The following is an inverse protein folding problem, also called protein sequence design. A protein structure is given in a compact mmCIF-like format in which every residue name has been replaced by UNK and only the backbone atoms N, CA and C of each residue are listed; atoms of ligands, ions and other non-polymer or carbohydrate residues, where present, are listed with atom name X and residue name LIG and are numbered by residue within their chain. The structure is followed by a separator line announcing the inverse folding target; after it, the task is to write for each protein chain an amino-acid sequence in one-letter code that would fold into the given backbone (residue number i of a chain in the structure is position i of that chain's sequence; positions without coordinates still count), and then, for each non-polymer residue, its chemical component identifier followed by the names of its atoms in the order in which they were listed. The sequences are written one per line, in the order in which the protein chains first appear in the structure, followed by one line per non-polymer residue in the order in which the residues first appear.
data_IF_102580877030
#
_entry.id   IF_102580877030
#
_cell.length_a   1.000
_cell.length_b   1.000
_cell.length_c   1.000
_cell.angle_alpha   90.00
_cell.angle_beta   90.00
_cell.angle_gamma   90.00
#
_symmetry.space_group_name_H-M   'P 1'
#
loop_
_entity.id
_entity.type
_entity.pdbx_description
1 polymer ?
#
# COMPACT_ATOMS: atom_id res chain seq x y z
N UNK A 1 -71.97 4.21 13.53
CA UNK A 1 -70.87 2.95 13.62
C UNK A 1 -70.07 3.78 12.31
N UNK A 2 -69.02 3.82 12.40
CA UNK A 2 -67.92 5.09 11.74
C UNK A 2 -66.91 3.98 11.55
N UNK A 3 -67.00 3.28 10.47
CA UNK A 3 -65.94 2.26 9.60
C UNK A 3 -64.72 3.42 9.29
N UNK A 4 -63.08 3.40 10.15
CA UNK A 4 -62.13 3.57 10.25
C UNK A 4 -61.34 2.74 9.10
N UNK A 5 -61.00 3.61 8.21
CA UNK A 5 -59.84 3.01 7.13
C UNK A 5 -58.67 3.28 7.77
N UNK A 6 -58.15 2.25 8.07
CA UNK A 6 -56.79 2.00 8.32
C UNK A 6 -55.80 2.14 7.22
N UNK A 7 -55.14 2.87 6.70
CA UNK A 7 -54.38 3.20 5.63
C UNK A 7 -53.02 2.92 6.26
N UNK A 8 -52.43 1.77 5.30
CA UNK A 8 -50.99 0.82 5.68
C UNK A 8 -50.28 1.77 4.38
N UNK A 9 -49.26 2.77 4.72
CA UNK A 9 -47.99 3.15 4.13
C UNK A 9 -47.22 1.91 3.94
N UNK A 10 -46.99 1.42 3.21
CA UNK A 10 -45.91 0.43 2.65
C UNK A 10 -44.88 1.31 1.96
N UNK A 11 -43.80 2.02 2.98
CA UNK A 11 -42.66 2.75 2.53
C UNK A 11 -41.86 1.31 1.88
N UNK A 12 -41.65 1.22 0.72
CA UNK A 12 -40.74 0.83 -0.22
C UNK A 12 -39.66 1.43 -0.26
N UNK A 13 -38.73 1.09 0.24
CA UNK A 13 -37.33 1.79 0.11
C UNK A 13 -36.86 0.90 -0.83
N UNK A 14 -36.98 1.64 -1.81
CA UNK A 14 -36.06 2.00 -3.81
C UNK A 14 -34.98 2.62 -3.52
N UNK A 15 -34.27 1.43 -3.01
CA UNK A 15 -32.28 2.45 -3.00
C UNK A 15 -32.23 2.42 -4.31
N UNK A 16 -32.48 3.52 -4.92
CA UNK A 16 -32.05 3.96 -5.99
C UNK A 16 -30.08 3.83 -5.87
N UNK A 17 -29.59 3.28 -6.49
CA UNK A 17 -28.61 2.91 -7.05
C UNK A 17 -28.77 4.18 -7.93
N UNK A 18 -28.10 5.86 -7.69
CA UNK A 18 -27.65 6.59 -8.70
C UNK A 18 -26.31 6.20 -9.39
N UNK A 19 -26.41 5.96 -10.57
CA UNK A 19 -25.52 6.10 -11.20
C UNK A 19 -24.53 7.78 -11.65
N UNK A 20 -23.76 7.28 -10.70
CA UNK A 20 -23.08 8.66 -11.12
C UNK A 20 -22.74 9.08 -12.51
N UNK A 21 -23.11 10.37 -12.95
CA UNK A 21 -22.74 10.63 -14.17
C UNK A 21 -21.55 11.10 -14.09
N UNK A 22 -20.31 10.91 -13.90
CA UNK A 22 -19.66 11.28 -14.17
C UNK A 22 -18.23 10.13 -14.34
N UNK A 23 -17.74 10.02 -15.11
CA UNK A 23 -16.83 9.44 -15.88
C UNK A 23 -15.98 8.06 -14.77
N UNK A 24 -16.54 7.20 -14.65
CA UNK A 24 -16.17 6.48 -14.13
C UNK A 24 -14.75 6.22 -13.64
N UNK A 25 -13.86 6.76 -12.62
CA UNK A 25 -12.81 7.06 -12.19
C UNK A 25 -12.95 5.88 -10.83
N UNK A 26 -13.12 4.47 -11.33
CA UNK A 26 -12.83 3.09 -10.56
C UNK A 26 -11.94 2.02 -11.76
N UNK A 27 -10.86 1.53 -11.01
CA UNK A 27 -10.18 0.56 -11.58
C UNK A 27 -11.19 -0.48 -10.81
N UNK A 28 -11.74 -1.38 -11.45
CA UNK A 28 -12.57 -2.82 -10.98
C UNK A 28 -11.98 -3.66 -11.88
N UNK A 29 -12.48 -5.08 -11.33
CA UNK A 29 -11.59 -6.42 -11.44
C UNK A 29 -12.60 -7.40 -10.48
N UNK A 30 -12.62 -8.76 -11.86
CA UNK A 30 -13.99 -9.38 -10.95
C UNK A 30 -13.45 -10.67 -10.31
N UNK A 31 -12.28 -10.94 -10.65
CA UNK A 31 -10.91 -11.91 -9.46
C UNK A 31 -10.12 -11.10 -8.83
N UNK A 32 -9.68 -11.69 -7.27
CA UNK A 32 -8.42 -11.68 -6.70
C UNK A 32 -7.08 -11.29 -7.84
N UNK A 33 -6.07 -10.66 -7.22
CA UNK A 33 -4.63 -10.38 -7.57
C UNK A 33 -3.77 -11.86 -7.42
N UNK A 34 -3.37 -12.28 -8.37
CA UNK A 34 -2.95 -13.25 -8.29
C UNK A 34 -0.97 -12.76 -8.87
N UNK A 35 -0.86 -11.18 -8.79
CA UNK A 35 0.64 -10.89 -8.86
C UNK A 35 0.36 -9.73 -8.15
N UNK A 36 1.77 -9.22 -7.76
CA UNK A 36 1.95 -7.71 -7.33
C UNK A 36 1.19 -7.14 -8.36
N UNK A 37 1.44 -6.57 -9.48
CA UNK A 37 1.24 -5.87 -10.86
C UNK A 37 -0.08 -5.88 -10.94
N UNK A 38 -1.11 -6.33 -10.29
CA UNK A 38 -2.12 -7.04 -10.02
C UNK A 38 -3.03 -6.40 -9.19
N UNK A 39 -2.52 -6.20 -7.91
CA UNK A 39 -3.25 -5.50 -6.70
C UNK A 39 -2.94 -4.16 -6.81
N UNK A 40 -3.93 -3.46 -6.14
CA UNK A 40 -4.55 -2.39 -5.39
C UNK A 40 -3.85 -1.56 -4.38
N UNK A 41 -2.68 -0.49 -5.50
CA UNK A 41 -1.95 0.33 -4.24
C UNK A 41 -2.80 1.12 -3.13
N UNK A 42 -2.65 1.12 -2.22
CA UNK A 42 -2.94 2.40 -0.83
C UNK A 42 -2.09 2.91 -0.63
N UNK A 43 -2.14 4.35 -0.22
CA UNK A 43 -0.73 5.19 0.05
C UNK A 43 -0.96 6.49 0.70
N UNK A 44 -0.43 7.48 1.85
CA UNK A 44 -0.49 8.05 2.49
C UNK A 44 0.75 9.08 2.32
N UNK A 45 2.04 8.80 1.34
CA UNK A 45 3.65 9.14 0.90
C UNK A 45 4.25 8.87 2.26
N UNK A 46 4.03 8.08 3.32
CA UNK A 46 4.49 7.51 3.91
C UNK A 46 4.64 5.88 4.31
N UNK A 47 3.13 5.48 4.28
CA UNK A 47 2.61 3.89 4.44
C UNK A 47 2.56 3.63 3.42
N UNK A 48 2.99 2.66 2.58
CA UNK A 48 1.95 1.99 1.41
C UNK A 48 1.57 0.93 1.49
N UNK A 49 0.23 0.14 1.10
CA UNK A 49 0.37 -1.33 0.72
C UNK A 49 -0.39 -1.58 -0.35
N UNK A 50 -0.24 -2.58 -1.15
CA UNK A 50 -0.72 -3.59 -2.19
C UNK A 50 -1.65 -4.62 -1.64
N UNK A 51 -2.99 -4.15 -2.06
CA UNK A 51 -3.90 -5.06 -1.32
C UNK A 51 -4.48 -6.11 -3.10
N UNK A 52 -4.13 -7.21 -2.19
CA UNK A 52 -4.71 -8.43 -3.59
C UNK A 52 -6.35 -8.47 -3.41
N UNK A 53 -6.69 -8.73 -2.36
CA UNK A 53 -8.64 -8.72 -2.52
C UNK A 53 -8.88 -10.33 -2.35
N UNK A 54 -8.06 -11.31 -1.89
CA UNK A 54 -8.00 -12.76 -1.92
C UNK A 54 -9.43 -13.19 -0.93
N UNK A 55 -10.45 -13.83 -1.15
CA UNK A 55 -11.48 -14.72 -0.47
C UNK A 55 -10.58 -15.25 0.76
N UNK A 56 -10.28 -16.64 0.95
CA UNK A 56 -9.73 -17.42 2.23
C UNK A 56 -8.47 -16.53 2.40
N UNK A 57 -7.76 -16.32 1.83
CA UNK A 57 -6.30 -15.19 1.99
C UNK A 57 -6.41 -14.38 1.39
N UNK A 58 -6.00 -13.11 2.05
CA UNK A 58 -6.16 -11.84 1.60
C UNK A 58 -4.72 -11.02 2.06
N UNK A 59 -3.35 -11.49 1.11
CA UNK A 59 -2.45 -10.18 1.28
C UNK A 59 -2.29 -8.89 0.96
N UNK A 60 -1.74 -8.07 2.36
CA UNK A 60 -1.22 -6.66 2.19
C UNK A 60 -0.02 -6.71 2.17
N UNK A 61 0.82 -6.05 0.99
CA UNK A 61 2.11 -6.01 1.39
C UNK A 61 2.24 -4.61 1.72
N UNK A 62 3.29 -4.44 2.65
CA UNK A 62 3.11 -2.83 3.19
C UNK A 62 5.06 -2.54 3.43
N UNK A 63 4.97 -1.37 3.03
CA UNK A 63 5.85 -0.19 2.74
C UNK A 63 6.07 0.28 3.48
N UNK A 64 7.07 0.98 4.10
CA UNK A 64 7.24 2.33 5.17
C UNK A 64 8.59 3.07 3.63
N UNK A 65 8.14 4.58 3.31
CA UNK A 65 8.89 5.28 2.20
C UNK A 65 10.49 5.29 2.68
N UNK A 66 10.73 5.18 4.38
CA UNK A 66 11.87 5.81 5.10
C UNK A 66 12.75 4.15 4.97
N UNK A 67 12.28 2.82 4.55
CA UNK A 67 12.49 1.98 5.09
C UNK A 67 13.75 0.90 4.40
N UNK A 68 14.81 1.70 4.13
CA UNK A 68 15.99 1.52 2.88
C UNK A 68 17.30 0.09 4.27
N UNK A 69 18.13 -0.23 3.21
CA UNK A 69 19.42 -0.51 3.97
C UNK A 69 20.04 0.30 4.16
N UNK A 70 21.51 0.31 5.09
CA UNK A 70 22.27 0.99 5.04
C UNK A 70 22.71 1.99 6.35
N UNK A 71 22.98 3.12 6.11
CA UNK A 71 23.57 3.85 7.07
C UNK A 71 24.35 5.39 6.94
N UNK A 72 24.50 6.41 7.30
CA UNK A 72 25.16 7.68 6.64
C UNK A 72 26.40 7.09 5.84
N UNK A 73 26.33 7.53 4.61
CA UNK A 73 27.53 7.25 3.60
C UNK A 73 28.58 7.96 4.59
N UNK A 74 30.19 7.32 4.07
CA UNK A 74 31.25 8.11 4.15
C UNK A 74 31.41 8.96 2.73
N UNK A 75 32.06 9.84 2.87
CA UNK A 75 32.37 11.23 1.96
C UNK A 75 33.47 10.73 1.11
N UNK A 76 33.81 11.04 0.50
CA UNK A 76 34.54 10.61 -0.71
C UNK A 76 35.41 9.32 -0.83
N UNK A 77 34.36 8.64 -1.26
CA UNK A 77 34.58 6.81 -1.10
C UNK A 77 34.93 7.24 -2.58
N UNK A 78 35.29 7.98 -3.13
CA UNK A 78 36.11 7.41 -4.52
C UNK A 78 37.26 9.13 -5.01
N UNK A 79 38.42 8.91 -3.87
CA UNK A 79 38.98 10.30 -4.26
C UNK A 79 39.88 10.45 -5.01
N UNK A 80 39.61 9.50 -5.84
CA UNK A 80 40.19 9.14 -7.54
C UNK A 80 39.52 9.76 -8.50
N UNK A 81 38.40 9.69 -8.01
CA UNK A 81 37.43 10.21 -9.50
C UNK A 81 37.70 11.89 -9.89
N UNK A 82 38.26 12.69 -9.51
CA UNK A 82 38.26 13.82 -10.07
C UNK A 82 39.37 14.03 -11.48
N UNK A 83 40.13 12.66 -11.29
CA UNK A 83 41.49 12.52 -11.93
C UNK A 83 41.00 12.07 -13.14
N UNK A 84 39.55 11.66 -13.37
CA UNK A 84 39.51 10.77 -14.58
C UNK A 84 38.62 12.16 -15.30
N UNK A 85 37.92 12.92 -15.10
CA UNK A 85 37.27 14.08 -15.26
C UNK A 85 38.03 14.66 -16.67
N UNK A 86 38.97 15.06 -16.84
CA UNK A 86 39.70 15.51 -18.39
C UNK A 86 39.83 14.74 -18.97
N UNK A 87 39.99 13.56 -19.07
CA UNK A 87 40.05 12.24 -20.14
C UNK A 87 38.50 12.10 -20.50
N UNK A 88 38.02 11.77 -19.45
CA UNK A 88 36.29 11.30 -20.10
C UNK A 88 36.32 12.74 -21.04
N UNK A 89 36.07 14.04 -20.75
CA UNK A 89 35.81 15.45 -21.90
C UNK A 89 37.03 15.28 -22.82
N UNK A 90 38.17 14.86 -22.49
CA UNK A 90 38.83 14.68 -23.84
C UNK A 90 38.19 13.98 -24.96
N UNK A 91 38.24 12.15 -24.48
CA UNK A 91 37.51 11.49 -24.87
C UNK A 91 35.82 11.98 -25.66
N UNK A 92 35.10 12.84 -25.07
CA UNK A 92 33.71 12.74 -25.48
C UNK A 92 33.67 14.31 -26.51
N UNK A 93 35.03 15.03 -26.42
CA UNK A 93 34.42 16.22 -27.17
C UNK A 93 35.86 16.64 -28.05
N UNK A 94 37.00 15.86 -27.82
CA UNK A 94 37.75 16.06 -28.50
C UNK A 94 38.12 14.73 -29.48
N UNK A 95 38.38 13.39 -29.34
CA UNK A 95 38.48 11.99 -29.76
C UNK A 95 37.01 11.64 -30.34
N UNK A 96 36.23 12.07 -29.89
CA UNK A 96 34.68 11.64 -29.99
C UNK A 96 35.02 10.25 -29.72
N UNK A 97 35.53 9.42 -28.76
CA UNK A 97 35.29 8.16 -28.64
C UNK A 97 35.06 7.81 -26.76
N UNK A 98 33.62 7.36 -27.25
CA UNK A 98 32.15 6.71 -26.88
C UNK A 98 32.25 5.86 -25.86
N UNK A 99 33.68 4.91 -26.42
CA UNK A 99 33.41 3.56 -25.56
C UNK A 99 35.17 3.86 -24.40
N UNK A 100 35.63 4.90 -24.93
CA UNK A 100 36.66 5.17 -24.26
C UNK A 100 35.94 6.10 -22.79
N UNK A 101 35.07 7.20 -22.82
CA UNK A 101 34.75 7.71 -22.08
C UNK A 101 33.76 6.86 -21.03
N UNK A 102 33.21 5.96 -21.68
CA UNK A 102 32.30 4.86 -20.69
C UNK A 102 33.62 4.25 -19.90
N UNK A 103 34.64 3.54 -20.41
CA UNK A 103 35.39 2.60 -19.29
C UNK A 103 35.88 3.84 -18.47
N UNK A 104 36.37 5.15 -18.94
CA UNK A 104 36.89 6.21 -17.45
C UNK A 104 35.68 6.87 -16.93
N UNK A 105 34.37 6.66 -17.09
CA UNK A 105 33.69 6.98 -16.65
C UNK A 105 32.96 6.25 -15.37
N UNK A 106 33.26 4.69 -15.79
CA UNK A 106 33.46 3.73 -14.52
C UNK A 106 34.32 4.04 -13.44
N UNK A 107 34.70 4.25 -13.92
CA UNK A 107 36.41 4.45 -12.72
C UNK A 107 36.09 5.61 -11.58
N UNK A 108 34.87 6.47 -12.14
CA UNK A 108 34.55 7.64 -11.08
C UNK A 108 33.42 7.60 -10.28
N UNK A 109 33.08 6.39 -10.46
CA UNK A 109 31.35 5.32 -9.57
C UNK A 109 32.25 5.39 -7.89
N UNK A 110 31.61 5.52 -7.09
CA UNK A 110 31.67 5.07 -6.01
C UNK A 110 30.98 3.73 -5.45
N UNK A 111 30.47 3.98 -4.72
CA UNK A 111 29.57 2.43 -4.04
C UNK A 111 28.22 2.50 -4.69
N UNK A 112 27.77 1.25 -4.61
CA UNK A 112 26.19 1.40 -5.27
C UNK A 112 25.11 1.65 -4.22
N UNK A 113 24.10 2.83 -4.68
CA UNK A 113 23.13 2.94 -4.10
C UNK A 113 22.41 1.67 -2.95
N UNK A 114 22.13 2.16 -1.54
CA UNK A 114 21.60 1.04 -0.66
C UNK A 114 20.04 0.78 -1.36
N UNK A 115 19.44 -0.24 -0.97
CA UNK A 115 18.40 -0.69 -1.49
C UNK A 115 16.99 -0.53 -0.21
N UNK A 116 16.04 0.34 -1.40
CA UNK A 116 14.60 0.19 -0.83
C UNK A 116 14.31 -1.34 -0.16
N UNK A 117 13.41 -1.58 0.85
CA UNK A 117 12.92 -3.07 1.32
C UNK A 117 11.42 -2.71 1.33
N UNK A 118 11.11 -4.16 1.22
CA UNK A 118 9.66 -4.49 1.86
C UNK A 118 9.64 -4.66 3.33
N UNK A 119 8.32 -4.12 3.78
CA UNK A 119 8.43 -3.94 5.71
C UNK A 119 7.88 -5.48 5.90
N UNK A 120 6.84 -5.99 5.09
CA UNK A 120 6.36 -7.28 5.68
C UNK A 120 4.76 -7.50 4.50
N UNK A 121 4.53 -8.26 4.80
CA UNK A 121 2.90 -8.80 4.78
C UNK A 121 2.10 -9.32 5.91
N UNK A 122 1.06 -8.12 5.74
CA UNK A 122 -0.08 -8.76 7.17
C UNK A 122 -0.71 -9.63 6.14
N UNK A 123 -1.57 -10.80 6.65
CA UNK A 123 -2.04 -11.92 6.12
C UNK A 123 -3.71 -11.93 6.91
N UNK A 124 -4.50 -11.87 5.89
CA UNK A 124 -6.06 -11.88 6.68
C UNK A 124 -6.25 -13.49 6.23
N UNK A 125 -6.87 -14.70 7.13
CA UNK A 125 -7.13 -15.73 7.16
C UNK A 125 -8.53 -15.77 7.35
N UNK A 126 -9.33 -16.23 6.33
CA UNK A 126 -10.81 -16.45 6.43
C UNK A 126 -11.11 -17.97 5.93
N UNK A 127 -11.90 -18.87 6.92
CA UNK A 127 -11.67 -19.96 6.49
C UNK A 127 -13.14 -20.24 5.85
N UNK A 128 -13.37 -20.81 4.62
CA UNK A 128 -14.79 -21.20 4.49
C UNK A 128 -14.65 -22.47 4.07
N UNK A 129 -13.83 -23.35 4.47
CA UNK A 129 -13.70 -24.80 3.94
C UNK A 129 -13.52 -25.27 2.71
N UNK A 130 -13.02 -24.24 1.83
CA UNK A 130 -12.72 -24.67 0.45
C UNK A 130 -14.19 -24.49 -0.72
N UNK A 131 -15.27 -23.63 -0.17
CA UNK A 131 -16.01 -22.97 -0.42
C UNK A 131 -15.52 -21.83 -1.19
N UNK A 132 -16.46 -22.19 -2.51
CA UNK A 132 -15.87 -20.76 -3.80
C UNK A 132 -16.85 -19.89 -3.46
N UNK A 133 -16.32 -18.23 -3.71
CA UNK A 133 -17.49 -17.50 -4.08
C UNK A 133 -18.82 -17.51 -5.15
N UNK A 134 -20.04 -16.85 -4.91
CA UNK A 134 -20.77 -17.16 -5.77
C UNK A 134 -20.81 -15.39 -6.56
N UNK A 135 -20.14 -14.72 -5.92
CA UNK A 135 -20.01 -13.31 -6.48
C UNK A 135 -18.48 -12.65 -6.19
N UNK A 136 -18.22 -11.93 -6.69
CA UNK A 136 -16.56 -11.42 -6.28
C UNK A 136 -16.51 -9.73 -7.37
N UNK A 137 -15.96 -9.15 -6.62
CA UNK A 137 -15.51 -7.47 -7.00
C UNK A 137 -14.31 -6.96 -6.51
N UNK A 138 -13.59 -6.60 -6.78
CA UNK A 138 -12.32 -5.79 -5.98
C UNK A 138 -12.60 -4.23 -6.53
N UNK A 139 -12.42 -3.09 -6.21
CA UNK A 139 -12.09 -2.01 -6.74
C UNK A 139 -11.15 -1.16 -6.16
N UNK A 140 -10.91 -0.20 -6.71
CA UNK A 140 -10.22 1.22 -6.54
C UNK A 140 -10.73 2.30 -6.81
N UNK A 141 -10.90 3.19 -5.91
CA UNK A 141 -11.95 4.46 -5.79
C UNK A 141 -10.72 5.31 -6.14
N UNK A 142 -10.47 5.82 -7.15
CA UNK A 142 -9.48 6.94 -7.63
C UNK A 142 -10.03 8.60 -6.96
N UNK A 143 -10.84 9.01 -6.61
CA UNK A 143 -12.34 9.74 -6.01
C UNK A 143 -12.24 10.03 -4.39
N UNK A 144 -12.04 8.59 -3.80
CA UNK A 144 -11.84 8.41 -2.19
C UNK A 144 -10.42 7.89 -2.04
N UNK A 145 -9.82 7.57 -3.44
CA UNK A 145 -8.75 6.82 -2.32
C UNK A 145 -8.44 5.27 -1.32
N UNK A 146 -10.06 4.25 -1.86
CA UNK A 146 -10.54 3.85 -1.02
C UNK A 146 -10.14 2.20 -2.11
N UNK A 147 -9.68 1.32 -1.77
CA UNK A 147 -9.97 0.06 -2.35
C UNK A 147 -11.28 -0.71 -1.63
N UNK A 148 -12.31 -1.29 -2.23
CA UNK A 148 -13.02 -2.27 -1.95
C UNK A 148 -13.08 -3.78 -2.59
N UNK A 149 -13.26 -4.68 -1.22
CA UNK A 149 -13.27 -6.49 -1.76
C UNK A 149 -14.97 -6.69 -1.17
N UNK A 150 -15.24 -7.08 -2.57
CA UNK A 150 -17.07 -7.81 -2.09
C UNK A 150 -16.90 -9.08 -2.84
N UNK A 151 -17.38 -10.08 -1.87
CA UNK A 151 -17.46 -11.21 -2.47
C UNK A 151 -18.22 -12.10 -1.01
N UNK A 152 -19.58 -12.74 -1.44
CA UNK A 152 -19.97 -13.93 -1.59
C UNK A 152 -20.04 -15.34 -1.23
N UNK A 153 -19.91 -15.80 0.07
CA UNK A 153 -19.58 -17.40 0.31
C UNK A 153 -20.79 -17.88 1.40
N UNK A 154 -21.27 -18.86 0.50
CA UNK A 154 -22.74 -19.62 1.70
C UNK A 154 -23.31 -18.94 1.90
N UNK A 155 -23.55 -17.95 0.87
CA UNK A 155 -25.06 -17.19 0.70
C UNK A 155 -24.92 -16.21 1.59
N UNK A 156 -23.15 -15.29 2.33
CA UNK A 156 -23.13 -14.53 3.14
C UNK A 156 -22.36 -13.40 2.30
N UNK A 157 -22.93 -12.40 2.38
CA UNK A 157 -22.10 -11.30 1.64
C UNK A 157 -21.24 -10.51 2.49
N UNK A 158 -19.76 -10.34 2.17
CA UNK A 158 -18.20 -9.82 2.64
C UNK A 158 -18.23 -8.55 2.24
N UNK A 159 -17.66 -7.90 2.72
CA UNK A 159 -17.07 -6.66 2.13
C UNK A 159 -15.79 -6.41 2.99
N UNK A 160 -14.53 -5.80 2.11
CA UNK A 160 -13.58 -5.29 3.11
C UNK A 160 -13.20 -4.03 2.35
N UNK A 161 -12.96 -2.98 2.79
CA UNK A 161 -12.26 -1.27 2.83
C UNK A 161 -11.04 -1.60 3.49
N UNK A 162 -9.81 -0.58 2.23
CA UNK A 162 -8.61 -0.55 2.69
C UNK A 162 -8.52 1.20 1.98
N UNK A 163 -7.96 1.62 3.13
CA UNK A 163 -7.60 3.29 2.97
C UNK A 163 -6.16 3.78 3.48
N UNK A 164 -5.38 4.26 3.41
CA UNK A 164 -4.34 4.97 4.35
C UNK A 164 -4.89 6.44 4.98
N UNK A 165 -5.19 6.95 6.34
CA UNK A 165 -5.28 7.96 6.28
C UNK A 165 -4.23 8.97 6.55
N UNK A 166 -3.68 9.83 5.83
CA UNK A 166 -2.67 10.82 5.96
C UNK A 166 -2.90 11.95 6.84
N UNK A 167 -3.42 11.94 7.83
CA UNK A 167 -3.27 13.25 8.84
C UNK A 167 -3.41 12.26 10.22
N UNK A 168 -3.44 11.06 10.43
CA UNK A 168 -3.84 10.12 11.06
C UNK A 168 -2.23 8.99 11.31
N UNK A 169 -1.44 9.64 9.69
CA UNK A 169 -0.63 8.31 9.51
C UNK A 169 -1.04 6.23 9.99
N UNK A 170 -2.03 6.23 9.53
CA UNK A 170 -2.99 4.79 9.60
C UNK A 170 -3.61 4.63 8.64
N UNK A 171 -3.52 3.20 8.31
CA UNK A 171 -3.88 2.63 7.48
C UNK A 171 -5.27 1.79 8.33
N UNK A 172 -6.47 1.81 7.31
CA UNK A 172 -7.50 1.14 8.12
C UNK A 172 -8.03 0.31 7.30
N UNK A 173 -8.34 -1.29 7.69
CA UNK A 173 -8.99 -1.83 7.15
C UNK A 173 -10.23 -2.71 7.77
N UNK A 174 -11.57 -1.87 7.02
CA UNK A 174 -13.06 -2.36 7.72
C UNK A 174 -13.53 -3.58 7.05
N UNK A 175 -13.72 -4.93 7.74
CA UNK A 175 -14.24 -6.09 7.31
C UNK A 175 -15.62 -5.94 7.74
N UNK A 176 -16.73 -6.21 7.21
CA UNK A 176 -18.11 -6.34 7.51
C UNK A 176 -18.67 -7.85 6.48
N UNK A 177 -19.60 -8.42 7.35
CA UNK A 177 -20.38 -9.02 6.73
C UNK A 177 -22.05 -8.88 6.92
N UNK A 178 -22.85 -9.17 6.29
CA UNK A 178 -24.90 -8.91 6.28
C UNK A 178 -25.24 -10.03 7.20
N UNK A 179 -24.58 -11.13 7.60
CA UNK A 179 -24.88 -11.95 8.49
C UNK A 179 -24.43 -11.64 9.98
N UNK A 180 -25.15 -11.39 10.73
CA UNK A 180 -24.31 -11.20 12.43
C UNK A 180 -23.65 -12.58 12.59
N UNK A 181 -22.76 -12.15 13.44
CA UNK A 181 -21.80 -13.57 13.93
C UNK A 181 -20.99 -14.46 12.81
N UNK A 182 -21.15 -13.82 11.70
CA UNK A 182 -20.24 -14.32 10.30
C UNK A 182 -19.19 -14.22 10.05
N UNK A 183 -18.32 -13.50 10.57
CA UNK A 183 -16.87 -12.92 10.69
C UNK A 183 -16.28 -13.79 11.65
N UNK A 184 -15.41 -14.99 11.39
CA UNK A 184 -14.54 -15.22 12.01
C UNK A 184 -13.14 -15.85 11.19
N UNK A 185 -12.42 -14.66 11.75
CA UNK A 185 -11.14 -14.49 11.04
C UNK A 185 -9.46 -14.56 11.41
N UNK A 186 -8.19 -15.01 10.73
CA UNK A 186 -7.19 -14.70 11.47
C UNK A 186 -6.33 -13.33 10.48
N UNK A 187 -5.87 -12.29 11.40
CA UNK A 187 -4.34 -11.78 10.91
C UNK A 187 -2.95 -12.25 11.82
N UNK A 188 -2.46 -12.57 10.63
CA UNK A 188 -1.14 -12.88 11.12
C UNK A 188 0.21 -11.91 10.35
N UNK A 189 1.45 -11.77 10.50
CA UNK A 189 2.42 -11.32 9.99
C UNK A 189 3.53 -11.93 9.78
N UNK A 190 4.06 -11.07 8.31
CA UNK A 190 5.22 -11.90 8.09
C UNK A 190 6.50 -10.93 7.82
N UNK A 191 7.28 -11.29 7.08
CA UNK A 191 8.66 -10.50 6.98
C UNK A 191 9.35 -10.75 6.10
N UNK A 192 10.12 -10.46 5.35
CA UNK A 192 11.70 -10.79 4.49
C UNK A 192 12.81 -10.21 5.44
N UNK A 193 12.51 -9.44 6.30
CA UNK A 193 13.91 -9.12 7.07
C UNK A 193 13.70 -9.88 8.56
N UNK A 194 15.23 -9.40 8.90
CA UNK A 194 14.84 -10.03 10.56
C UNK A 194 13.68 -9.51 11.44
N UNK A 195 12.67 -9.87 12.08
CA UNK A 195 11.52 -9.46 13.05
C UNK A 195 11.24 -10.55 14.05
N UNK A 196 10.70 -9.95 15.17
CA UNK A 196 9.59 -10.33 16.14
C UNK A 196 8.57 -9.86 16.38
N UNK A 197 7.49 -11.31 16.74
CA UNK A 197 6.55 -10.90 16.98
C UNK A 197 5.82 -10.72 18.37
N UNK A 198 5.09 -9.58 18.48
CA UNK A 198 4.83 -9.59 19.98
C UNK A 198 3.43 -8.84 20.35
N UNK A 199 2.32 -9.75 21.20
CA UNK A 199 1.36 -8.85 21.60
C UNK A 199 0.84 -8.80 22.93
N UNK A 200 -0.14 -7.71 23.12
CA UNK A 200 -0.59 -6.92 24.04
C UNK A 200 -1.72 -8.64 24.89
N UNK A 201 -1.89 -9.16 24.32
CA UNK A 201 -2.82 -10.67 24.41
C UNK A 201 -4.65 -10.40 24.30
N UNK A 202 -4.94 -8.98 23.94
CA UNK A 202 -6.05 -8.69 23.96
C UNK A 202 -6.23 -8.23 22.73
N UNK A 203 -5.72 -7.15 21.97
CA UNK A 203 -6.15 -6.51 20.73
C UNK A 203 -5.58 -5.98 19.62
N UNK A 204 -4.20 -5.94 20.37
CA UNK A 204 -2.84 -5.79 19.28
C UNK A 204 -1.66 -6.81 19.33
N UNK A 205 -1.34 -6.76 18.27
CA UNK A 205 -0.21 -7.07 17.47
C UNK A 205 0.80 -6.39 17.33
N UNK A 206 1.75 -6.51 17.30
CA UNK A 206 3.57 -6.12 17.17
C UNK A 206 4.70 -6.75 16.50
N UNK A 207 4.80 -5.75 14.91
CA UNK A 207 6.06 -6.49 14.48
C UNK A 207 7.35 -5.60 14.28
N UNK A 208 8.39 -5.93 14.80
CA UNK A 208 9.02 -5.36 15.47
C UNK A 208 10.41 -5.51 14.63
N UNK A 209 11.21 -4.88 13.86
CA UNK A 209 12.27 -5.97 13.08
C UNK A 209 13.63 -4.80 12.61
N UNK A 210 14.44 -5.83 11.86
CA UNK A 210 15.70 -4.54 11.56
C UNK A 210 16.25 -5.01 10.21
N UNK A 211 16.54 -4.17 9.52
CA UNK A 211 17.11 -3.71 7.86
C UNK A 211 18.35 -4.38 7.97
N UNK A 212 19.15 -5.05 6.85
CA UNK A 212 20.33 -5.21 6.63
C UNK A 212 20.86 -3.80 6.81
N UNK A 213 22.85 -3.92 6.96
CA UNK A 213 23.43 -2.40 7.01
C UNK A 213 23.65 -2.38 5.83
N UNK A 214 23.76 -3.28 4.71
CA UNK A 214 24.19 -3.36 3.31
C UNK A 214 23.38 -4.03 2.53
N UNK A 215 23.03 -3.82 1.40
CA UNK A 215 22.49 -4.64 0.28
C UNK A 215 22.60 -4.74 -0.77
N UNK A 216 23.67 -5.20 -1.58
CA UNK A 216 24.18 -5.04 -3.13
C UNK A 216 22.85 -5.02 -4.09
N UNK A 217 22.97 -4.31 -5.01
CA UNK A 217 22.10 -4.74 -6.19
C UNK A 217 21.97 -5.89 -6.68
N UNK A 218 21.35 -6.26 -6.95
CA UNK A 218 20.36 -7.87 -7.77
C UNK A 218 21.41 -8.26 -8.44
N UNK A 219 21.98 -6.86 -9.54
CA UNK A 219 22.91 -7.47 -10.57
C UNK A 219 24.60 -7.15 -10.41
N UNK A 220 24.61 -6.99 -9.37
CA UNK A 220 26.00 -7.25 -8.36
C UNK A 220 26.08 -8.03 -7.58
N UNK A 221 26.82 -9.46 -8.05
CA UNK A 221 27.13 -10.77 -7.33
C UNK A 221 27.99 -11.39 -7.24
N UNK A 222 29.58 -10.51 -7.07
CA UNK A 222 30.50 -10.93 -6.76
C UNK A 222 30.99 -12.57 -6.15
N UNK A 223 31.51 -13.66 -6.59
CA UNK A 223 31.65 -14.49 -6.19
C UNK A 223 32.11 -14.89 -4.80
N UNK A 224 31.79 -15.74 -3.79
CA UNK A 224 31.67 -15.55 -2.30
C UNK A 224 31.91 -14.21 -1.68
N UNK A 225 31.09 -13.35 -2.22
CA UNK A 225 30.68 -12.16 -1.28
C UNK A 225 29.15 -12.43 -0.86
N UNK A 226 28.75 -12.06 0.30
CA UNK A 226 27.26 -12.23 0.75
C UNK A 226 26.84 -10.85 0.34
N UNK A 227 25.94 -10.42 -0.22
CA UNK A 227 24.92 -9.33 -1.09
C UNK A 227 24.26 -8.59 -0.31
N UNK A 228 23.77 -9.35 1.14
CA UNK A 228 23.35 -9.01 2.65
C UNK A 228 23.49 -9.06 3.80
N UNK A 229 23.85 -8.31 3.80
CA UNK A 229 25.03 -7.74 5.27
C UNK A 229 23.79 -7.57 6.72
N UNK A 230 23.94 -8.27 7.67
CA UNK A 230 23.19 -7.89 9.24
C UNK A 230 24.25 -7.49 10.15
N UNK A 231 24.52 -6.19 10.76
CA UNK A 231 25.51 -6.09 11.61
C UNK A 231 26.79 -5.62 10.81
N UNK A 232 27.22 -4.30 11.82
CA UNK A 232 27.97 -3.29 11.15
C UNK A 232 29.36 -3.69 11.85
N UNK A 233 30.69 -3.16 10.64
CA UNK A 233 31.89 -3.41 10.89
C UNK A 233 31.90 -2.03 11.13
N UNK A 234 31.63 -0.93 10.62
CA UNK A 234 31.77 0.47 11.20
C UNK A 234 31.08 1.53 12.35
N UNK A 235 29.77 -0.12 12.91
CA UNK A 235 29.22 0.85 14.07
C UNK A 235 27.95 1.57 13.49
N UNK A 236 27.50 1.12 12.34
CA UNK A 236 25.88 1.44 12.18
C UNK A 236 25.29 -0.09 12.04
N UNK A 237 24.41 -0.32 13.04
CA UNK A 237 23.82 -1.83 12.43
C UNK A 237 22.64 -1.55 11.65
N UNK A 238 22.00 -0.78 10.80
CA UNK A 238 21.33 -0.95 10.01
C UNK A 238 20.13 -0.08 10.64
N UNK A 239 19.02 0.10 9.97
CA UNK A 239 17.83 0.57 10.25
C UNK A 239 16.39 -0.51 11.19
N UNK A 240 15.95 0.71 12.08
CA UNK A 240 14.97 -0.20 12.99
C UNK A 240 13.80 0.02 11.95
N UNK A 241 12.55 -1.08 12.12
CA UNK A 241 11.36 -0.47 11.84
C UNK A 241 10.30 -1.66 12.87
N UNK A 242 9.18 -1.09 12.87
CA UNK A 242 8.16 -1.37 13.10
C UNK A 242 7.03 -1.33 12.56
N UNK A 243 5.78 -2.00 12.63
CA UNK A 243 4.52 -1.77 12.66
C UNK A 243 3.47 -2.62 13.69
N UNK A 244 2.57 -1.97 13.98
CA UNK A 244 1.18 -2.04 14.78
C UNK A 244 -0.01 -2.29 13.83
N UNK A 245 -0.29 -3.49 14.43
CA UNK A 245 -1.85 -4.01 14.13
C UNK A 245 -2.82 -4.13 15.22
N UNK A 246 -3.67 -3.17 15.53
CA UNK A 246 -5.08 -2.70 16.73
C UNK A 246 -5.99 -3.35 16.08
N UNK A 247 -6.51 -3.93 16.66
CA UNK A 247 -8.21 -4.61 16.56
C UNK A 247 -9.33 -4.47 17.11
N UNK A 248 -10.22 -3.72 16.13
CA UNK A 248 -11.57 -3.75 17.05
C UNK A 248 -12.60 -4.45 16.55
N UNK A 249 -13.40 -5.50 17.45
CA UNK A 249 -14.43 -6.03 16.58
C UNK A 249 -15.75 -5.81 17.53
N UNK A 250 -16.83 -6.01 16.31
CA UNK A 250 -18.71 -5.38 16.80
C UNK A 250 -19.30 -7.48 16.82
N UNK A 251 -19.30 -7.32 18.50
CA UNK A 251 -19.88 -9.25 18.41
C UNK A 251 -18.85 -9.79 18.36
N UNK A 252 -18.96 -11.26 19.01
CA UNK A 252 -18.27 -12.28 18.93
C UNK A 252 -17.03 -12.06 19.85
N UNK A 253 -15.62 -12.87 19.83
CA UNK A 253 -14.78 -12.31 20.66
C UNK A 253 -13.47 -12.00 19.83
N UNK A 254 -12.54 -11.56 20.44
CA UNK A 254 -11.04 -10.98 19.95
C UNK A 254 -10.11 -10.97 21.08
N UNK A 255 -8.78 -11.68 20.45
CA UNK A 255 -7.62 -12.44 21.47
C UNK A 255 -6.72 -12.29 20.45
N UNK A 256 -4.98 -12.13 21.03
CA UNK A 256 -3.85 -11.82 20.51
C UNK A 256 -3.12 -12.66 21.27
N UNK A 257 -2.33 -13.69 20.12
CA UNK A 257 -0.96 -14.07 20.80
C UNK A 257 0.10 -13.92 19.64
N UNK A 258 1.16 -14.40 19.74
CA UNK A 258 2.45 -14.24 18.62
C UNK A 258 2.01 -15.00 17.54
N UNK A 259 1.27 -15.33 17.37
CA UNK A 259 0.82 -16.16 15.88
C UNK A 259 0.04 -15.18 15.10
N UNK A 260 -0.61 -14.21 16.03
CA UNK A 260 -1.67 -13.34 15.07
C UNK A 260 -2.81 -12.91 15.91
N UNK A 261 -3.73 -11.88 15.22
CA UNK A 261 -4.99 -11.54 15.95
C UNK A 261 -6.20 -12.74 15.61
N UNK A 262 -6.79 -13.20 16.13
CA UNK A 262 -7.93 -13.98 16.17
C UNK A 262 -9.35 -13.20 16.32
N UNK A 263 -10.15 -13.55 15.67
CA UNK A 263 -11.47 -13.28 15.51
C UNK A 263 -12.28 -14.42 15.72
N UNK A 264 -13.76 -14.96 16.41
CA UNK A 264 -14.49 -15.45 16.31
C UNK A 264 -16.23 -14.72 16.49
N UNK A 265 -16.86 -14.92 15.62
CA UNK A 265 -18.46 -14.85 15.29
C UNK A 265 -18.74 -12.97 15.34
N UNK A 266 -17.59 -12.69 14.99
CA UNK A 266 -18.21 -11.13 14.57
C UNK A 266 -19.07 -11.03 13.42
N UNK A 267 -19.52 -9.41 13.40
CA UNK A 267 -20.21 -8.90 12.64
C UNK A 267 -19.47 -7.49 11.58
N UNK A 268 -18.19 -7.15 12.52
CA UNK A 268 -17.78 -6.22 12.04
C UNK A 268 -16.48 -6.32 12.53
N UNK A 269 -15.08 -6.17 11.94
CA UNK A 269 -13.82 -5.90 12.36
C UNK A 269 -13.08 -4.87 12.06
N UNK A 270 -12.38 -3.82 12.45
CA UNK A 270 -12.04 -2.94 12.10
C UNK A 270 -10.31 -2.96 12.38
N UNK A 271 -9.38 -3.02 11.39
CA UNK A 271 -8.05 -3.10 11.88
C UNK A 271 -7.31 -1.60 11.39
N UNK A 272 -6.65 -1.46 12.85
CA UNK A 272 -5.71 -0.13 12.20
C UNK A 272 -4.13 -0.33 12.35
N UNK A 273 -3.57 -0.14 11.42
CA UNK A 273 -2.15 -0.44 11.03
C UNK A 273 -1.28 0.82 11.08
N UNK A 274 -0.54 0.71 11.72
CA UNK A 274 0.69 2.09 11.92
C UNK A 274 1.86 1.44 11.58
N UNK A 275 3.06 2.06 10.77
CA UNK A 275 4.22 1.64 10.60
C UNK A 275 4.90 3.06 10.73
N UNK A 276 6.37 2.74 11.25
CA UNK A 276 7.61 3.60 11.18
C UNK A 276 8.64 3.06 11.48
N UNK A 277 9.68 3.68 10.87
CA UNK A 277 11.21 2.96 11.41
C UNK A 277 12.38 4.25 12.10
N UNK A 278 13.13 3.87 12.77
CA UNK A 278 14.30 4.38 13.24
C UNK A 278 14.41 6.00 12.26
N UNK A 279 14.32 6.14 10.91
CA UNK A 279 15.12 7.29 10.17
C UNK A 279 14.85 8.54 10.79
N UNK A 280 16.05 9.24 11.01
CA UNK A 280 15.74 10.56 11.39
C UNK A 280 16.83 11.35 10.98
N UNK A 281 16.98 10.64 9.59
CA UNK A 281 17.99 12.17 8.71
C UNK A 281 19.33 11.35 7.88
N UNK A 282 19.50 11.28 6.98
CA UNK A 282 20.58 10.89 5.95
C UNK A 282 22.00 11.02 6.72
N UNK A 283 22.66 11.80 7.89
CA UNK A 283 23.59 12.04 8.41
C UNK A 283 23.43 11.03 9.54
N UNK A 284 22.22 10.69 10.27
CA UNK A 284 22.23 10.13 11.95
C UNK A 284 22.39 8.71 10.89
N UNK A 285 23.10 7.78 11.86
CA UNK A 285 23.07 6.73 11.87
C UNK A 285 21.55 6.28 12.34
N UNK A 286 20.98 5.20 11.97
CA UNK A 286 19.44 5.17 12.22
C UNK A 286 19.25 3.62 13.33
N UNK A 287 20.35 3.14 13.76
CA UNK A 287 20.59 2.38 14.96
C UNK A 287 20.51 3.15 16.12
N UNK A 288 21.88 3.82 16.08
CA UNK A 288 22.28 5.20 17.58
C UNK A 288 21.74 5.86 17.55
N UNK A 289 21.31 6.69 16.78
CA UNK A 289 20.49 8.02 16.38
C UNK A 289 19.56 7.90 15.74
N UNK A 290 18.39 7.24 15.69
CA UNK A 290 17.48 7.26 15.51
C UNK A 290 16.16 7.38 16.48
N UNK A 291 15.09 7.84 15.56
CA UNK A 291 13.81 8.03 16.38
C UNK A 291 13.03 6.63 16.85
N UNK A 292 12.57 7.11 17.66
CA UNK A 292 12.06 6.29 18.58
C UNK A 292 10.64 5.12 17.60
N UNK A 293 10.92 4.10 17.20
CA UNK A 293 10.05 3.78 16.18
C UNK A 293 8.35 3.15 17.24
N UNK A 294 8.83 2.44 18.13
CA UNK A 294 7.65 2.08 18.84
C UNK A 294 7.23 2.76 19.35
N UNK A 295 7.64 4.29 20.18
CA UNK A 295 6.62 5.13 20.33
C UNK A 295 6.34 6.19 19.19
N UNK A 296 6.15 6.06 18.06
CA UNK A 296 5.52 6.87 17.13
C UNK A 296 4.56 5.42 16.48
N UNK A 297 4.70 4.55 16.60
CA UNK A 297 3.96 3.78 16.07
C UNK A 297 2.45 3.68 16.61
N UNK A 298 2.94 3.23 18.15
CA UNK A 298 2.07 3.21 19.54
C UNK A 298 1.38 5.08 19.13
N UNK A 299 2.02 5.97 19.11
CA UNK A 299 1.15 7.23 19.12
C UNK A 299 -0.05 6.79 17.48
N UNK A 300 0.61 6.93 16.58
CA UNK A 300 -0.15 6.66 15.51
C UNK A 300 -1.23 5.42 15.34
N UNK A 301 -1.22 4.94 16.35
CA UNK A 301 -2.47 3.72 15.97
C UNK A 301 -3.40 4.08 17.09
N UNK A 302 -2.58 4.74 18.56
CA UNK A 302 -3.65 4.86 19.32
C UNK A 302 -4.65 6.32 19.20
N UNK A 303 -4.05 7.05 18.28
CA UNK A 303 -4.54 8.35 17.41
C UNK A 303 -5.94 7.40 16.72
N UNK A 304 -5.70 6.92 16.03
CA UNK A 304 -6.54 6.23 14.34
C UNK A 304 -7.49 5.59 15.69
N UNK A 305 -7.06 4.69 16.56
CA UNK A 305 -8.41 3.89 17.44
C UNK A 305 -9.63 4.72 18.41
N UNK A 306 -8.98 5.87 18.64
CA UNK A 306 -9.77 6.85 19.50
C UNK A 306 -10.72 7.81 18.35
N UNK A 307 -10.18 8.17 17.17
CA UNK A 307 -10.97 8.52 16.04
C UNK A 307 -12.20 8.07 15.81
N UNK A 308 -12.04 6.45 15.95
CA UNK A 308 -12.44 5.53 14.86
C UNK A 308 -12.55 5.44 13.60
N UNK A 309 -13.79 4.73 12.90
CA UNK A 309 -13.47 4.50 11.32
C UNK A 309 -14.46 5.73 11.04
N UNK A 310 -15.75 6.01 11.25
CA UNK A 310 -16.22 7.21 10.55
C UNK A 310 -15.82 8.36 10.35
N UNK A 311 -14.65 8.89 11.43
CA UNK A 311 -14.19 9.93 11.60
C UNK A 311 -13.19 9.95 10.54
N UNK A 312 -12.10 8.97 10.71
CA UNK A 312 -10.98 8.82 9.80
C UNK A 312 -11.73 8.86 8.21
N UNK A 313 -12.25 8.05 8.27
CA UNK A 313 -12.82 8.12 6.77
C UNK A 313 -12.85 9.07 6.23
N UNK A 314 -13.96 10.10 7.33
CA UNK A 314 -14.48 11.34 6.76
C UNK A 314 -12.92 12.30 6.08
N UNK A 315 -12.03 11.99 7.66
CA UNK A 315 -10.78 12.76 7.38
C UNK A 315 -10.24 12.35 6.08
N UNK A 316 -9.97 11.05 5.82
CA UNK A 316 -9.08 10.71 4.77
C UNK A 316 -9.72 10.98 3.36
N UNK A 317 -10.75 10.60 2.51
CA UNK A 317 -11.64 11.67 2.22
C UNK A 317 -11.70 13.29 1.70
N UNK A 318 -11.65 14.12 2.74
CA UNK A 318 -11.59 15.22 2.54
C UNK A 318 -9.83 15.68 2.25
N UNK A 319 -9.02 15.02 2.88
CA UNK A 319 -7.51 15.69 2.79
C UNK A 319 -6.94 14.55 1.81
N UNK A 320 -7.45 13.86 1.13
CA UNK A 320 -6.83 13.07 -0.42
C UNK A 320 -7.78 13.92 -1.62
N UNK A 321 -8.73 14.61 -1.16
CA UNK A 321 -9.48 15.31 -2.08
C UNK A 321 -9.01 16.95 -2.58
N UNK A 322 -8.55 17.41 -1.40
CA UNK A 322 -7.76 18.76 -1.62
C UNK A 322 -6.83 18.45 -2.68
N UNK A 323 -6.06 17.64 -2.90
CA UNK A 323 -4.91 17.64 -3.86
C UNK A 323 -6.21 16.84 -5.46
N UNK A 324 -6.51 16.16 -4.70
CA UNK A 324 -6.97 14.83 -6.40
C UNK A 324 -8.09 15.65 -6.93
N UNK A 325 -9.38 16.63 -6.36
CA UNK A 325 -10.07 17.49 -7.07
C UNK A 325 -9.42 18.85 -7.66
N UNK A 326 -8.00 19.31 -7.58
CA UNK A 326 -7.40 20.23 -8.32
C UNK A 326 -7.28 20.57 -9.87
N UNK A 327 -7.22 18.90 -10.19
CA UNK A 327 -7.09 18.71 -11.97
C UNK A 327 -8.39 17.85 -11.88
N UNK A 328 -9.21 18.45 -13.33
CA UNK A 328 -10.10 17.38 -13.81
C UNK A 328 -9.72 17.07 -15.23
N UNK A 329 -9.94 16.17 -15.55
CA UNK A 329 -9.90 15.55 -16.91
C UNK A 329 -11.05 14.87 -17.58
N UNK A 330 -11.50 14.58 -18.89
CA UNK A 330 -12.93 14.21 -19.01
C UNK A 330 -12.89 14.46 -20.75
N UNK A 331 -12.47 12.90 -20.87
CA UNK A 331 -12.04 12.69 -22.81
C UNK A 331 -13.64 12.21 -23.22
N UNK A 332 -14.92 12.43 -23.46
CA UNK A 332 -15.80 12.33 -23.97
C UNK A 332 -15.87 11.19 -25.13
N UNK A 333 -16.84 10.07 -25.28
CA UNK A 333 -17.09 8.92 -26.63
C UNK A 333 -18.54 10.12 -26.83
N UNK A 334 -18.08 10.79 -28.03
CA UNK A 334 -18.77 11.67 -29.09
C UNK A 334 -19.58 10.69 -30.22
N UNK A 335 -18.88 9.43 -30.22
CA UNK A 335 -19.23 8.38 -31.39
C UNK A 335 -20.06 7.13 -30.30
N UNK A 336 -19.83 6.51 -29.26
CA UNK A 336 -20.69 6.30 -28.86
C UNK A 336 -20.37 4.60 -29.47
N UNK A 337 -19.40 4.64 -30.03
CA UNK A 337 -18.77 3.26 -30.25
C UNK A 337 -17.45 2.50 -29.05
N UNK A 338 -17.70 3.09 -28.03
CA UNK A 338 -17.08 2.39 -26.61
C UNK A 338 -18.19 1.14 -26.26
N UNK A 339 -17.63 0.02 -26.76
CA UNK A 339 -18.61 -1.56 -26.33
C UNK A 339 -17.89 -1.77 -25.40
N UNK A 340 -16.73 -1.44 -24.87
CA UNK A 340 -15.98 -1.75 -23.92
C UNK A 340 -15.88 -1.24 -22.38
N UNK A 341 -16.63 -0.73 -22.00
CA UNK A 341 -16.71 0.11 -21.39
C UNK A 341 -17.45 -0.60 -19.88
N UNK A 342 -17.75 -1.66 -19.75
CA UNK A 342 -18.59 -2.27 -18.36
C UNK A 342 -17.62 -3.67 -18.30
N UNK A 343 -16.28 -3.79 -19.26
CA UNK A 343 -15.45 -4.59 -18.40
C UNK A 343 -14.70 -4.35 -17.90
N UNK A 344 -14.10 -5.33 -16.42
CA UNK A 344 -12.97 -4.85 -15.80
C UNK A 344 -11.94 -4.59 -16.61
N UNK A 345 -11.41 -3.64 -15.54
CA UNK A 345 -10.44 -2.97 -16.04
C UNK A 345 -8.72 -3.38 -16.91
N UNK A 346 -9.00 -4.30 -16.61
CA UNK A 346 -7.42 -5.34 -17.05
C UNK A 346 -8.06 -5.85 -18.79
N UNK A 347 -9.38 -6.14 -18.62
CA UNK A 347 -10.02 -6.59 -19.95
C UNK A 347 -9.80 -5.37 -20.68
N UNK A 348 -10.93 -4.30 -20.56
CA UNK A 348 -10.41 -2.74 -21.07
C UNK A 348 -9.43 -2.65 -21.70
N UNK A 349 -7.91 -2.72 -20.16
CA UNK A 349 -6.82 -2.36 -20.72
C UNK A 349 -6.26 -3.77 -21.91
N UNK A 350 -6.34 -4.42 -22.06
CA UNK A 350 -6.46 -5.87 -22.92
C UNK A 350 -6.74 -5.09 -24.41
N UNK A 351 -7.88 -4.49 -24.52
CA UNK A 351 -8.95 -4.32 -25.42
C UNK A 351 -8.43 -3.23 -26.28
N UNK A 352 -8.04 -2.35 -25.10
CA UNK A 352 -7.19 -0.98 -25.89
C UNK A 352 -5.99 -1.17 -26.62
N UNK A 353 -5.02 -2.38 -26.05
CA UNK A 353 -3.79 -2.14 -26.53
C UNK A 353 -3.77 -3.55 -27.64
N UNK A 354 -5.05 -3.98 -27.73
CA UNK A 354 -5.27 -4.08 -29.43
C UNK A 354 -5.75 -3.61 -30.74
N UNK A 355 -6.09 -2.12 -30.25
CA UNK A 355 -6.60 -0.89 -31.26
C UNK A 355 -7.75 -0.66 -30.86
N UNK A 356 -8.86 -1.23 -29.97
CA UNK A 356 -10.05 -0.88 -29.64
C UNK A 356 -10.43 0.33 -29.16
N UNK A 357 -11.45 1.64 -29.80
CA UNK A 357 -11.77 3.14 -29.13
C UNK A 357 -12.64 3.04 -27.79
N UNK A 358 -11.62 3.27 -26.34
CA UNK A 358 -11.76 3.45 -25.62
C UNK A 358 -11.01 5.01 -24.51
N UNK A 359 -11.96 6.15 -24.97
CA UNK A 359 -11.35 7.40 -24.28
C UNK A 359 -11.21 7.06 -22.77
N UNK A 360 -11.84 6.65 -22.29
CA UNK A 360 -12.02 6.50 -20.81
C UNK A 360 -11.03 5.84 -20.19
N UNK A 361 -10.39 4.77 -21.08
CA UNK A 361 -9.29 4.31 -20.35
C UNK A 361 -8.12 5.43 -20.72
N UNK A 362 -8.49 5.99 -21.45
CA UNK A 362 -6.98 6.84 -21.71
C UNK A 362 -6.96 8.52 -20.24
N UNK A 363 -8.28 8.33 -20.12
CA UNK A 363 -8.67 9.62 -19.10
C UNK A 363 -8.73 8.54 -18.10
N UNK A 364 -8.61 7.99 -17.44
CA UNK A 364 -8.76 6.84 -16.42
C UNK A 364 -6.76 6.62 -16.18
N UNK A 365 -6.21 6.21 -16.88
CA UNK A 365 -4.53 6.27 -17.09
C UNK A 365 -4.07 7.62 -16.49
N UNK A 366 -4.63 8.58 -17.10
CA UNK A 366 -4.28 10.08 -16.65
C UNK A 366 -4.34 10.00 -14.72
N UNK A 367 -5.67 9.56 -14.50
CA UNK A 367 -6.10 9.93 -12.96
C UNK A 367 -5.28 8.76 -12.19
N UNK A 368 -5.11 7.80 -12.43
CA UNK A 368 -4.70 7.11 -11.80
C UNK A 368 -3.02 7.66 -11.72
N UNK A 369 -2.16 7.66 -12.58
CA UNK A 369 -1.22 8.29 -12.48
C UNK A 369 -1.04 9.55 -11.51
N UNK A 370 -2.05 10.37 -11.31
CA UNK A 370 -1.85 11.23 -10.31
C UNK A 370 -2.36 11.12 -9.07
N UNK A 371 -3.38 9.60 -9.15
CA UNK A 371 -3.91 9.14 -7.45
C UNK A 371 -2.29 8.47 -7.17
N UNK A 372 -1.74 7.63 -7.81
CA UNK A 372 -0.07 7.29 -7.78
C UNK A 372 0.83 8.25 -7.15
N UNK A 373 0.96 9.40 -7.57
CA UNK A 373 1.58 10.55 -7.00
C UNK A 373 0.89 11.13 -6.14
N UNK A 374 -0.10 11.70 -6.08
CA UNK A 374 -0.69 11.69 -4.59
C UNK A 374 -0.40 10.93 -3.39
N UNK A 375 -0.37 9.53 -3.86
CA UNK A 375 -0.74 8.66 -2.53
C UNK A 375 1.23 8.49 -2.56
N UNK A 376 1.61 8.23 -3.20
CA UNK A 376 2.97 7.99 -2.74
C UNK A 376 4.37 9.52 -1.89
N UNK A 377 3.42 10.76 -2.56
CA UNK A 377 4.60 11.96 -1.78
C UNK A 377 3.44 12.94 -1.44
N UNK A 378 3.71 13.33 -0.05
CA UNK A 378 2.90 14.54 0.42
C UNK A 378 3.96 15.42 0.91
N UNK A 379 3.35 16.71 1.28
CA UNK A 379 4.20 17.77 1.96
C UNK A 379 4.68 17.44 3.23
N UNK A 380 6.07 17.73 3.39
CA UNK A 380 6.81 17.13 4.61
C UNK A 380 7.40 16.17 4.37
N UNK A 381 7.29 15.03 3.47
CA UNK A 381 7.73 13.53 3.41
C UNK A 381 8.59 13.73 2.32
N UNK A 382 9.16 12.57 1.55
CA UNK A 382 10.12 12.26 0.66
C UNK A 382 9.08 12.39 -0.48
N UNK A 383 10.22 13.41 -1.38
CA UNK A 383 9.84 13.51 -2.87
C UNK A 383 9.61 11.92 -3.23
N UNK A 384 8.03 11.90 -4.42
CA UNK A 384 8.43 10.83 -5.32
C UNK A 384 9.61 9.75 -5.97
N UNK A 385 9.66 9.26 -5.59
CA UNK A 385 10.65 8.16 -6.52
C UNK A 385 10.21 6.99 -7.13
N UNK A 386 10.85 6.44 -8.29
CA UNK A 386 10.93 5.14 -8.80
C UNK A 386 9.99 4.22 -7.89
N UNK A 387 10.92 3.88 -6.99
CA UNK A 387 10.32 2.58 -6.12
C UNK A 387 8.86 2.82 -5.53
N UNK A 388 8.05 4.41 -5.55
CA UNK A 388 6.96 4.57 -5.20
C UNK A 388 7.17 4.05 -3.63
N UNK A 389 6.15 3.68 -2.99
CA UNK A 389 6.19 3.79 -1.60
C UNK A 389 6.14 2.12 -1.15
#
# INVERSE_FOLDING_TARGET
MKLKTLTISILIFISCFQAMAGGDLTLWYNQPASKWVEALPVGNGKIGGMIFGGVEVDSIQLNEGSLWSGGPEKTNVNPQAITFLPQIRKALLEDQDYAKADELAKKMQGYYSESYLPMGDMIIHQNFNGAKPTAYYRDLNLREAITTTRFTVKGVAYQRQVFINAPSNCMVIHITCDKPGALTLSVSAKSLLHYKLSSNRTDELVVSGKAPSHVDPSYYNPEGVNPVIYGDTAGCNGMRYQYRIKALNKGGSLSTDTTGIHVKNATEVILFVSAATSFNGFDKCPDKDGKDENALTKNYVDNAFRKGYTALLKEHITDFQKYFNRVSLLIKDTTGQNINKDLPSDERLRAFGKGSYDPAVEMLFFQYGRYLLISSSRPGGLPANLQGI
#
